data_IF_283742347625
#
_entry.id   IF_283742347625
#
_cell.length_a   1.000
_cell.length_b   1.000
_cell.length_c   1.000
_cell.angle_alpha   90.00
_cell.angle_beta   90.00
_cell.angle_gamma   90.00
#
_symmetry.space_group_name_H-M   'P 1'
#
loop_
_entity.id
_entity.type
_entity.pdbx_description
1 polymer ?
#
# COMPACT_ATOMS: atom_id res chain seq x y z
N UNK A 1 -26.35 9.50 27.22
CA UNK A 1 -25.16 9.68 26.75
C UNK A 1 -24.75 8.39 26.16
N UNK A 2 -24.56 8.57 24.84
CA UNK A 2 -23.94 7.17 23.95
C UNK A 2 -23.89 5.59 23.92
N UNK A 3 -25.29 5.73 23.91
CA UNK A 3 -25.46 3.74 23.01
C UNK A 3 -25.30 3.72 21.66
N UNK A 4 -25.70 4.87 20.91
CA UNK A 4 -25.68 4.54 19.31
C UNK A 4 -24.19 4.61 18.87
N UNK A 5 -23.36 4.36 19.38
CA UNK A 5 -21.88 4.01 19.18
C UNK A 5 -21.27 2.65 18.96
N UNK A 6 -22.37 1.64 19.78
CA UNK A 6 -22.03 0.44 19.67
C UNK A 6 -22.56 -0.43 18.65
N UNK A 7 -21.36 -0.38 17.90
CA UNK A 7 -21.54 -1.29 16.71
C UNK A 7 -21.67 -0.41 14.98
N UNK A 8 -20.83 0.33 14.95
CA UNK A 8 -20.90 0.22 13.68
C UNK A 8 -19.36 -0.61 12.42
N UNK A 9 -18.69 -0.86 13.66
CA UNK A 9 -17.13 -1.36 13.25
C UNK A 9 -16.89 -2.28 13.79
N UNK A 10 -16.59 -3.61 13.73
CA UNK A 10 -15.69 -4.28 14.25
C UNK A 10 -14.44 -4.12 14.23
N UNK A 11 -13.93 -3.78 15.54
CA UNK A 11 -12.78 -3.44 16.23
C UNK A 11 -11.62 -4.58 15.63
N UNK A 12 -11.99 -5.66 15.57
CA UNK A 12 -10.82 -6.27 14.95
C UNK A 12 -10.65 -6.67 13.62
N UNK A 13 -11.90 -6.63 12.59
CA UNK A 13 -11.70 -6.08 11.77
C UNK A 13 -11.03 -4.47 11.15
N UNK A 14 -10.96 -3.81 11.44
CA UNK A 14 -10.61 -2.58 11.81
C UNK A 14 -8.94 -2.88 12.23
N UNK A 15 -8.68 -3.18 13.03
CA UNK A 15 -7.33 -3.73 13.01
C UNK A 15 -6.73 -4.32 12.08
N UNK A 16 -7.12 -5.43 11.61
CA UNK A 16 -7.17 -6.03 10.67
C UNK A 16 -6.49 -5.67 9.40
N UNK A 17 -7.59 -4.75 8.67
CA UNK A 17 -7.71 -3.83 7.69
C UNK A 17 -6.80 -2.85 7.95
N UNK A 18 -5.95 -2.26 9.25
CA UNK A 18 -5.05 -1.37 9.74
C UNK A 18 -3.66 -2.08 9.42
N UNK A 19 -3.91 -3.10 9.79
CA UNK A 19 -2.42 -4.15 9.47
C UNK A 19 -2.19 -4.21 7.99
N UNK A 20 -3.17 -4.56 7.01
CA UNK A 20 -3.14 -4.72 5.66
C UNK A 20 -2.53 -3.47 4.71
N UNK A 21 -2.87 -2.28 5.32
CA UNK A 21 -3.00 -1.03 4.68
C UNK A 21 -1.67 -0.79 5.09
N UNK A 22 -1.00 -0.31 6.33
CA UNK A 22 0.30 0.02 6.91
C UNK A 22 1.51 -1.08 6.22
N UNK A 23 1.19 -2.48 5.83
CA UNK A 23 2.04 -3.53 4.93
C UNK A 23 1.96 -2.98 3.74
N UNK A 24 1.12 -2.70 2.90
CA UNK A 24 1.10 -2.12 1.39
C UNK A 24 1.99 -0.51 1.29
N UNK A 25 1.54 0.28 2.68
CA UNK A 25 2.10 1.27 2.29
C UNK A 25 3.79 1.33 2.97
N UNK A 26 3.96 0.59 3.61
CA UNK A 26 5.57 0.06 3.71
C UNK A 26 6.16 -0.06 2.32
N UNK A 27 5.19 -1.20 1.75
CA UNK A 27 5.78 -1.78 0.29
C UNK A 27 5.79 -0.79 -0.75
N UNK A 28 4.84 0.33 -0.74
CA UNK A 28 4.65 1.42 -1.68
C UNK A 28 5.88 2.40 -1.48
N UNK A 29 6.06 2.53 -0.09
CA UNK A 29 7.51 3.80 0.03
C UNK A 29 8.65 2.78 -0.50
N UNK A 30 8.71 1.55 -0.02
CA UNK A 30 10.26 1.12 -0.32
C UNK A 30 10.22 0.85 -2.13
N UNK A 31 9.11 0.77 -2.72
CA UNK A 31 8.74 1.10 -3.91
C UNK A 31 9.76 1.88 -4.44
N UNK A 32 9.23 3.66 -3.75
CA UNK A 32 9.25 4.45 -4.26
C UNK A 32 10.97 5.03 -3.93
N UNK A 33 11.68 4.37 -3.41
CA UNK A 33 13.08 4.44 -2.80
C UNK A 33 14.01 3.86 -4.14
N UNK A 34 13.16 2.79 -4.98
CA UNK A 34 14.23 2.51 -5.69
C UNK A 34 14.32 3.14 -7.10
N UNK A 35 15.20 3.50 -7.80
CA UNK A 35 15.88 4.62 -8.81
C UNK A 35 14.63 4.24 -10.06
N UNK A 36 13.95 5.25 -10.65
CA UNK A 36 13.19 5.03 -11.79
C UNK A 36 12.00 4.64 -11.32
N UNK A 37 11.50 4.63 -10.45
CA UNK A 37 10.11 4.61 -9.98
C UNK A 37 9.69 6.17 -9.35
N UNK A 38 8.40 6.31 -9.79
CA UNK A 38 7.90 7.53 -9.54
C UNK A 38 6.52 7.61 -9.18
N UNK A 39 5.95 8.63 -8.54
CA UNK A 39 4.39 8.39 -8.34
C UNK A 39 3.90 9.65 -9.21
N UNK A 40 2.54 8.88 -9.77
CA UNK A 40 1.62 9.58 -10.58
C UNK A 40 0.60 9.82 -9.73
N UNK A 41 0.13 11.47 -9.07
CA UNK A 41 -0.28 12.28 -9.00
C UNK A 41 -2.22 11.99 -9.50
N UNK A 42 -2.11 12.12 -10.68
CA UNK A 42 -3.25 12.33 -11.44
C UNK A 42 -3.95 10.65 -11.36
N UNK A 43 -3.48 10.09 -11.52
CA UNK A 43 -3.96 8.15 -11.69
C UNK A 43 -3.50 7.73 -10.38
N UNK A 44 -3.21 8.46 -9.75
CA UNK A 44 -2.99 7.77 -8.43
C UNK A 44 -2.21 6.34 -8.33
N UNK A 45 -0.85 6.06 -9.04
CA UNK A 45 -0.20 4.69 -9.69
C UNK A 45 1.42 5.19 -9.57
N UNK A 46 2.10 4.05 -8.84
CA UNK A 46 3.42 4.19 -9.55
C UNK A 46 3.85 3.89 -10.73
N UNK A 47 4.72 4.67 -10.98
CA UNK A 47 4.98 4.18 -12.51
C UNK A 47 6.64 4.42 -12.88
N UNK A 48 6.88 3.18 -13.53
CA UNK A 48 8.69 2.87 -13.98
C UNK A 48 8.19 2.73 -15.73
N UNK A 49 9.03 2.06 -16.45
CA UNK A 49 9.67 1.72 -17.64
C UNK A 49 9.15 0.17 -17.26
N UNK A 50 8.66 -0.61 -18.41
CA UNK A 50 8.33 -1.96 -18.41
C UNK A 50 9.58 -3.11 -17.65
N UNK A 51 10.68 -2.15 -18.25
CA UNK A 51 12.43 -3.22 -18.03
C UNK A 51 12.45 -2.86 -16.65
N UNK A 52 12.32 -1.67 -16.01
CA UNK A 52 12.77 -1.59 -14.28
C UNK A 52 11.55 -2.34 -14.00
N UNK A 53 10.20 -2.47 -14.23
CA UNK A 53 9.25 -3.16 -13.66
C UNK A 53 10.33 -4.68 -13.67
N UNK A 54 10.43 -4.98 -14.47
CA UNK A 54 10.72 -6.72 -14.74
C UNK A 54 11.93 -6.64 -13.93
N UNK A 55 12.74 -6.21 -13.84
CA UNK A 55 14.24 -5.65 -12.93
C UNK A 55 13.47 -6.61 -11.13
N UNK A 56 12.78 -5.11 -11.38
CA UNK A 56 12.05 -5.25 -9.98
C UNK A 56 11.07 -6.72 -9.50
N UNK A 57 10.63 -7.09 -10.19
CA UNK A 57 9.59 -8.42 -10.00
C UNK A 57 10.82 -9.71 -10.13
N UNK A 58 11.86 -10.28 -10.90
CA UNK A 58 13.05 -10.87 -10.89
C UNK A 58 13.73 -10.86 -9.43
N UNK A 59 13.71 -9.61 -9.16
CA UNK A 59 15.24 -9.73 -7.53
C UNK A 59 14.11 -9.48 -6.85
N UNK A 60 13.12 -9.09 -6.33
CA UNK A 60 11.75 -9.07 -5.62
C UNK A 60 11.11 -10.53 -5.09
N UNK A 61 11.98 -11.61 -5.08
CA UNK A 61 11.17 -13.20 -4.96
C UNK A 61 10.46 -12.35 -3.50
N UNK A 62 9.18 -12.23 -3.68
CA UNK A 62 8.41 -11.90 -2.45
C UNK A 62 7.96 -13.34 -1.86
#
# INVERSE_FOLDING_TARGET
>A
MNEIFHKVYDSKKLKEQWRKYKQRWRLFHEVLQFSGFGWRSDVCRIETSPEVWAIFLEVSVF
#
